data_IF_806820070322
#
_entry.id   IF_806820070322
#
_cell.length_a   1.000
_cell.length_b   1.000
_cell.length_c   1.000
_cell.angle_alpha   90.00
_cell.angle_beta   90.00
_cell.angle_gamma   90.00
#
_symmetry.space_group_name_H-M   'P 1'
#
loop_
_entity.id
_entity.type
_entity.pdbx_description
1 polymer ?
#
# COMPACT_ATOMS: atom_id res chain seq x y z
N UNK A 1 -2.48 -35.73 5.23
CA UNK A 1 -4.09 -36.03 5.68
C UNK A 1 -4.41 -34.74 6.41
N UNK A 2 -4.21 -34.15 7.59
CA UNK A 2 -4.59 -33.26 8.45
C UNK A 2 -4.75 -31.65 7.20
N UNK A 3 -4.00 -31.90 6.61
CA UNK A 3 -4.22 -30.53 5.56
C UNK A 3 -5.05 -30.96 3.96
N UNK A 4 -5.60 -32.18 4.07
CA UNK A 4 -6.18 -32.92 3.04
C UNK A 4 -5.41 -32.59 1.55
N UNK A 5 -3.90 -32.94 1.54
CA UNK A 5 -2.90 -33.22 0.50
C UNK A 5 -3.06 -34.72 0.07
N UNK A 6 -2.85 -34.66 -1.30
CA UNK A 6 -2.61 -36.13 -1.54
C UNK A 6 -1.28 -36.33 -1.36
N UNK A 7 -1.16 -37.78 -0.42
CA UNK A 7 0.26 -38.34 0.64
C UNK A 7 0.73 -39.48 -0.86
N UNK A 8 -0.03 -39.89 -1.61
CA UNK A 8 0.30 -40.64 -2.95
C UNK A 8 1.28 -39.65 -3.31
N UNK A 9 0.94 -38.48 -3.61
CA UNK A 9 1.67 -37.68 -5.05
C UNK A 9 2.59 -37.15 -4.66
N UNK A 10 4.05 -37.01 -4.94
CA UNK A 10 5.00 -36.09 -4.27
C UNK A 10 5.80 -35.73 -5.15
N UNK A 11 5.44 -35.26 -6.56
CA UNK A 11 6.20 -35.04 -7.64
C UNK A 11 5.80 -33.46 -7.83
N UNK A 12 4.57 -33.30 -7.25
CA UNK A 12 4.31 -31.73 -7.98
C UNK A 12 4.09 -31.26 -6.52
N UNK A 13 3.81 -29.85 -6.42
CA UNK A 13 3.80 -28.86 -5.25
C UNK A 13 1.95 -28.45 -4.86
N UNK A 14 1.98 -29.07 -3.13
CA UNK A 14 0.58 -29.03 -2.80
C UNK A 14 0.45 -27.78 -1.88
N UNK A 15 -0.60 -27.54 -1.68
CA UNK A 15 -1.20 -26.45 -0.64
C UNK A 15 -2.30 -26.42 -0.53
N UNK A 16 -2.31 -26.82 1.55
CA UNK A 16 -3.50 -27.14 2.08
C UNK A 16 -3.77 -26.48 3.65
N UNK A 17 -4.48 -26.84 4.26
CA UNK A 17 -4.79 -26.17 5.14
C UNK A 17 -4.99 -27.06 6.75
N UNK A 18 -5.02 -26.56 7.58
CA UNK A 18 -4.95 -27.40 8.98
C UNK A 18 -5.50 -26.66 9.64
N UNK A 19 -6.56 -26.71 9.75
CA UNK A 19 -7.41 -26.21 11.39
C UNK A 19 -7.04 -27.34 12.76
N UNK A 20 -6.53 -26.61 13.87
CA UNK A 20 -6.11 -27.68 14.88
C UNK A 20 -6.74 -26.59 16.01
N UNK A 21 -7.89 -27.54 16.80
CA UNK A 21 -8.46 -26.87 18.02
C UNK A 21 -7.45 -27.46 19.28
N UNK A 22 -6.89 -26.05 19.99
CA UNK A 22 -5.92 -26.13 21.10
C UNK A 22 -6.72 -25.83 22.15
N UNK A 23 -7.81 -26.82 22.58
CA UNK A 23 -8.81 -26.28 23.46
C UNK A 23 -10.91 -26.29 23.48
N UNK A 24 -11.35 -25.60 24.05
CA UNK A 24 -12.84 -25.52 24.02
C UNK A 24 -12.97 -24.32 23.50
N UNK A 25 -11.91 -23.26 23.67
CA UNK A 25 -12.83 -21.89 22.74
C UNK A 25 -10.63 -21.56 22.17
N UNK A 26 -9.94 -22.18 21.98
CA UNK A 26 -8.74 -21.66 20.81
C UNK A 26 -8.62 -22.86 19.83
N UNK A 27 -9.25 -22.44 18.37
CA UNK A 27 -8.48 -22.89 16.96
C UNK A 27 -6.99 -21.81 16.54
N UNK A 28 -6.37 -22.64 15.82
CA UNK A 28 -5.35 -22.76 15.24
C UNK A 28 -5.65 -22.71 14.14
N UNK A 29 -5.79 -21.93 12.75
CA UNK A 29 -5.82 -22.38 11.57
C UNK A 29 -3.93 -21.99 10.64
N UNK A 30 -3.73 -23.07 9.75
CA UNK A 30 -2.54 -22.96 9.64
C UNK A 30 -2.25 -23.41 8.16
N UNK A 31 -1.76 -22.39 6.97
CA UNK A 31 -1.32 -23.04 5.68
C UNK A 31 -0.38 -23.53 5.52
N UNK A 32 -0.47 -24.61 4.97
CA UNK A 32 0.39 -25.56 4.09
C UNK A 32 1.18 -25.30 2.90
N UNK A 33 2.17 -25.40 2.54
CA UNK A 33 2.62 -25.94 1.34
C UNK A 33 3.72 -26.76 1.14
N UNK A 34 3.69 -27.48 0.83
CA UNK A 34 4.66 -28.28 0.33
C UNK A 34 5.17 -28.48 -0.96
N UNK A 35 6.44 -28.33 -1.27
CA UNK A 35 7.26 -28.77 -2.65
C UNK A 35 8.31 -29.32 -2.67
N UNK A 36 8.39 -30.80 -3.96
CA UNK A 36 8.70 -31.13 -3.93
C UNK A 36 10.37 -31.02 -4.03
N UNK A 37 11.39 -31.26 -3.28
CA UNK A 37 12.86 -31.00 -3.43
C UNK A 37 14.08 -32.40 -4.12
N UNK A 38 15.29 -32.02 -4.31
CA UNK A 38 16.30 -33.24 -4.67
C UNK A 38 16.35 -33.95 -3.23
N UNK A 39 16.23 -33.49 -1.90
CA UNK A 39 16.48 -34.12 -1.05
C UNK A 39 15.28 -34.74 -0.04
N UNK A 40 13.90 -34.58 -0.99
CA UNK A 40 12.49 -34.63 -0.27
C UNK A 40 11.90 -33.04 -0.25
N UNK A 41 10.63 -33.92 0.47
CA UNK A 41 9.35 -32.61 0.68
C UNK A 41 10.06 -31.01 1.43
N UNK A 42 10.10 -30.17 0.95
CA UNK A 42 9.82 -28.84 1.74
C UNK A 42 8.71 -28.39 1.94
N UNK A 43 8.39 -28.84 3.66
CA UNK A 43 7.48 -28.25 3.96
C UNK A 43 7.28 -26.76 4.22
N UNK A 44 6.59 -25.88 4.46
CA UNK A 44 5.84 -24.59 5.01
C UNK A 44 4.88 -24.65 5.54
N UNK A 45 4.95 -24.38 7.15
CA UNK A 45 3.58 -24.30 7.82
C UNK A 45 3.29 -22.62 8.29
N UNK A 46 2.56 -21.98 7.86
CA UNK A 46 2.28 -20.55 7.82
C UNK A 46 0.92 -20.55 9.24
N UNK A 47 1.35 -20.33 10.35
CA UNK A 47 0.37 -19.86 11.20
C UNK A 47 -0.62 -18.57 10.84
N UNK A 48 -1.96 -18.75 11.12
CA UNK A 48 -3.26 -17.55 10.48
C UNK A 48 -3.37 -17.51 11.82
N UNK A 49 -3.12 -16.22 12.43
CA UNK A 49 -3.41 -15.65 13.66
C UNK A 49 -5.26 -14.90 13.69
N UNK A 50 -6.17 -15.76 13.82
CA UNK A 50 -7.30 -15.28 14.24
C UNK A 50 -7.19 -14.45 15.29
N UNK A 51 -6.74 -14.17 15.85
CA UNK A 51 -6.97 -12.59 16.55
C UNK A 51 -6.48 -11.33 16.09
N UNK A 52 -5.96 -11.58 14.86
CA UNK A 52 -6.10 -10.41 13.69
C UNK A 52 -7.18 -10.45 13.08
N UNK A 53 -8.22 -10.85 13.35
CA UNK A 53 -9.78 -10.67 12.76
C UNK A 53 -10.54 -9.73 13.07
N UNK A 54 -10.26 -8.98 14.50
CA UNK A 54 -11.06 -8.28 15.36
C UNK A 54 -10.23 -7.08 15.43
N UNK A 55 -9.07 -6.76 14.60
CA UNK A 55 -8.75 -5.40 14.51
C UNK A 55 -9.68 -4.31 14.09
N UNK A 56 -10.50 -3.98 14.87
CA UNK A 56 -11.03 -2.48 14.98
C UNK A 56 -10.14 -1.19 14.19
N UNK A 57 -11.07 -1.28 12.97
CA UNK A 57 -10.54 0.06 11.64
C UNK A 57 -10.02 1.24 12.16
N UNK A 58 -10.41 1.31 13.25
CA UNK A 58 -9.65 2.40 14.22
C UNK A 58 -8.36 2.41 15.01
N UNK A 59 -7.56 1.29 15.50
CA UNK A 59 -6.35 0.38 15.18
C UNK A 59 -5.68 0.09 14.06
N UNK A 60 -5.77 0.71 13.08
CA UNK A 60 -5.17 0.39 12.02
C UNK A 60 -3.90 1.53 11.81
N UNK A 61 -3.98 2.67 12.57
CA UNK A 61 -3.01 3.65 12.48
C UNK A 61 -3.35 4.58 11.32
N UNK A 62 -4.39 4.77 11.06
CA UNK A 62 -5.02 5.83 10.07
C UNK A 62 -4.40 7.18 10.50
N UNK A 63 -3.78 8.21 9.91
CA UNK A 63 -3.71 9.73 10.41
C UNK A 63 -5.29 10.10 10.19
N UNK A 64 -5.64 11.18 11.37
CA UNK A 64 -7.29 11.28 11.67
C UNK A 64 -7.54 11.75 10.22
N UNK A 65 -7.21 12.96 9.40
CA UNK A 65 -7.80 12.98 8.51
C UNK A 65 -7.81 12.05 7.10
N UNK A 66 -7.12 11.43 6.99
CA UNK A 66 -7.20 9.94 6.13
C UNK A 66 -8.18 9.13 6.63
N UNK A 67 -8.38 9.14 7.53
CA UNK A 67 -9.75 8.58 8.17
C UNK A 67 -10.98 8.64 8.17
N UNK A 68 -11.28 10.23 8.77
CA UNK A 68 -12.41 11.11 8.11
C UNK A 68 -12.87 10.62 6.27
N UNK A 69 -11.67 10.75 5.53
CA UNK A 69 -11.78 10.56 4.21
C UNK A 69 -12.01 9.38 3.75
N UNK A 70 -11.64 8.49 5.01
CA UNK A 70 -11.97 6.62 4.58
C UNK A 70 -13.32 6.91 4.46
N UNK A 71 -13.79 7.21 5.56
CA UNK A 71 -15.33 6.92 6.40
C UNK A 71 -16.24 7.44 5.38
N UNK A 72 -15.60 9.10 4.81
CA UNK A 72 -16.49 9.49 3.79
C UNK A 72 -16.79 8.47 2.09
N UNK A 73 -15.53 7.81 1.60
CA UNK A 73 -15.22 6.82 0.60
C UNK A 73 -16.54 5.81 1.33
N UNK A 74 -16.05 5.15 2.07
CA UNK A 74 -17.24 3.66 2.25
C UNK A 74 -18.41 3.87 2.36
N UNK A 75 -18.28 5.33 2.67
CA UNK A 75 -20.42 5.31 2.72
C UNK A 75 -20.61 5.55 2.16
N UNK A 76 -19.81 5.59 0.47
CA UNK A 76 -21.12 6.04 -0.29
C UNK A 76 -21.78 4.43 -0.52
N UNK A 77 -23.10 4.36 -1.42
CA UNK A 77 -23.78 3.76 -1.74
C UNK A 77 -23.39 3.05 -2.71
N UNK A 78 -22.04 3.13 -3.81
CA UNK A 78 -21.34 2.35 -4.89
C UNK A 78 -20.64 2.86 -5.02
N UNK A 79 -20.06 2.25 -6.16
CA UNK A 79 -18.46 2.57 -6.53
C UNK A 79 -17.47 2.15 -6.64
N UNK A 80 -16.20 2.17 -7.09
CA UNK A 80 -15.13 0.98 -7.20
C UNK A 80 -14.27 1.61 -5.84
N UNK A 81 -13.94 1.03 -4.81
CA UNK A 81 -12.69 1.18 -3.94
C UNK A 81 -11.51 0.74 -3.81
N UNK A 82 -10.50 0.79 -4.47
CA UNK A 82 -9.30 -0.03 -4.94
C UNK A 82 -8.28 0.16 -3.54
N UNK A 83 -7.51 -1.06 -3.14
CA UNK A 83 -6.74 -1.11 -1.70
C UNK A 83 -5.81 -1.87 -2.80
N UNK A 84 -4.41 -1.02 -2.73
CA UNK A 84 -2.71 -1.28 -2.88
C UNK A 84 -1.99 -1.19 -2.41
N UNK A 85 -0.91 -1.82 -2.91
CA UNK A 85 0.34 -2.43 -2.15
C UNK A 85 1.08 -3.62 -2.75
N UNK A 86 2.37 -3.76 -2.08
CA UNK A 86 3.17 -5.13 -2.60
C UNK A 86 2.37 -6.53 -1.51
N UNK A 87 2.86 -7.78 -1.48
CA UNK A 87 3.03 -8.39 -0.75
C UNK A 87 3.08 -7.97 0.59
N UNK A 88 2.16 -8.70 1.36
CA UNK A 88 2.55 -8.52 2.98
C UNK A 88 2.50 -6.51 3.50
N UNK A 89 1.48 -6.01 3.27
CA UNK A 89 1.38 -4.59 2.79
C UNK A 89 0.32 -4.64 3.64
N UNK A 90 -0.71 -5.66 4.12
CA UNK A 90 -1.66 -5.52 4.73
C UNK A 90 -2.98 -5.47 4.52
N UNK A 91 -3.18 -5.56 3.18
CA UNK A 91 -4.43 -4.77 2.16
C UNK A 91 -5.49 -5.62 2.75
N UNK A 92 -5.42 -6.95 2.78
CA UNK A 92 -6.08 -7.77 3.20
C UNK A 92 -7.08 -7.83 4.60
N UNK A 93 -5.94 -7.72 5.60
CA UNK A 93 -6.50 -6.80 6.87
C UNK A 93 -7.31 -5.29 7.12
N UNK A 94 -7.00 -4.30 6.18
CA UNK A 94 -7.35 -3.42 6.16
C UNK A 94 -8.89 -3.65 5.40
N UNK A 95 -9.13 -4.41 4.36
CA UNK A 95 -10.75 -4.94 3.65
C UNK A 95 -11.05 -5.58 4.37
N UNK A 96 -11.00 -6.40 5.17
CA UNK A 96 -11.76 -6.96 6.18
C UNK A 96 -11.90 -6.23 7.58
N UNK A 97 -11.39 -5.77 7.91
CA UNK A 97 -11.94 -4.39 9.02
C UNK A 97 -12.71 -3.47 8.35
N UNK A 98 -12.50 -3.17 6.97
CA UNK A 98 -14.08 -2.63 6.61
C UNK A 98 -15.01 -2.91 6.15
N UNK A 99 -14.88 -4.60 6.01
CA UNK A 99 -15.85 -5.09 5.53
C UNK A 99 -16.64 -5.66 6.78
N UNK A 100 -16.46 -5.75 7.93
CA UNK A 100 -16.54 -6.25 9.00
C UNK A 100 -17.36 -5.24 9.78
N UNK A 101 -17.27 -3.90 9.29
CA UNK A 101 -17.74 -2.39 9.98
C UNK A 101 -18.81 -2.30 9.31
N UNK A 102 -19.03 -2.56 8.07
CA UNK A 102 -19.98 -2.85 6.69
C UNK A 102 -21.10 -3.87 6.87
N UNK A 103 -20.77 -4.89 7.39
CA UNK A 103 -21.79 -6.64 7.74
C UNK A 103 -22.55 -5.77 8.68
N UNK A 104 -23.71 -6.18 8.33
CA UNK A 104 -24.92 -5.74 8.90
C UNK A 104 -25.86 -6.87 8.39
N UNK A 105 -26.84 -6.94 9.58
CA UNK A 105 -28.12 -8.23 8.99
C UNK A 105 -28.94 -7.87 7.89
N UNK A 106 -29.04 -6.62 7.10
CA UNK A 106 -29.58 -6.25 6.11
C UNK A 106 -28.54 -5.76 5.27
N UNK A 107 -27.12 -6.51 4.75
CA UNK A 107 -26.45 -6.10 4.23
C UNK A 107 -25.69 -7.39 3.71
N UNK A 108 -25.76 -7.37 2.29
CA UNK A 108 -25.30 -9.07 1.53
C UNK A 108 -23.93 -8.67 0.98
N UNK A 109 -22.80 -9.26 1.42
CA UNK A 109 -22.00 -9.06 1.23
C UNK A 109 -21.23 -10.44 0.64
N UNK A 110 -20.56 -10.11 -0.70
CA UNK A 110 -20.42 -11.55 -1.52
C UNK A 110 -18.64 -11.07 -1.33
N UNK A 111 -17.82 -12.38 -1.38
CA UNK A 111 -16.23 -11.89 -1.49
C UNK A 111 -15.90 -12.84 -2.46
N UNK A 112 -14.89 -13.00 -3.48
CA UNK A 112 -14.11 -13.69 -4.07
C UNK A 112 -12.63 -13.66 -3.99
N UNK A 113 -12.15 -14.77 -3.82
CA UNK A 113 -10.67 -14.69 -2.80
C UNK A 113 -9.53 -15.76 -3.18
N UNK A 114 -8.66 -15.65 -3.10
CA UNK A 114 -7.54 -16.48 -3.68
C UNK A 114 -6.43 -16.32 -2.83
N UNK A 115 -6.30 -17.52 -1.10
CA UNK A 115 -7.17 -18.01 -1.02
C UNK A 115 -8.06 -17.11 0.14
N UNK A 116 -9.04 -17.70 0.26
CA UNK A 116 -10.04 -17.04 1.54
C UNK A 116 -8.94 -17.44 3.14
N UNK A 117 -8.96 -16.47 3.37
CA UNK A 117 -7.62 -16.04 4.59
C UNK A 117 -8.20 -16.65 5.61
N UNK A 118 -9.37 -15.80 5.96
CA UNK A 118 -10.05 -15.98 7.29
C UNK A 118 -11.63 -16.31 7.18
N UNK A 119 -12.46 -17.04 7.78
CA UNK A 119 -14.09 -17.13 7.72
C UNK A 119 -14.72 -16.16 8.77
N UNK A 120 -15.52 -15.05 8.15
CA UNK A 120 -16.05 -14.40 8.71
C UNK A 120 -17.85 -14.09 8.76
N UNK A 121 -18.40 -14.62 9.68
CA UNK A 121 -19.71 -14.99 9.57
C UNK A 121 -20.25 -13.45 9.05
N UNK A 122 -21.58 -14.21 8.42
CA UNK A 122 -22.39 -12.94 7.46
C UNK A 122 -22.18 -12.63 6.46
N UNK A 123 -20.93 -13.06 5.59
CA UNK A 123 -20.25 -13.13 4.21
C UNK A 123 -19.93 -13.94 3.87
N UNK A 124 -20.53 -14.04 2.60
CA UNK A 124 -20.39 -14.72 1.66
C UNK A 124 -18.87 -14.63 0.86
N UNK A 125 -18.35 -16.02 1.34
CA UNK A 125 -16.72 -15.72 0.75
C UNK A 125 -16.80 -17.14 -0.22
N UNK A 126 -16.53 -17.22 -1.60
CA UNK A 126 -16.30 -17.70 -2.64
C UNK A 126 -14.39 -17.82 -2.65
N UNK A 127 -13.78 -18.95 -2.56
CA UNK A 127 -12.60 -19.32 -3.22
C UNK A 127 -12.75 -19.43 -4.73
N UNK A 128 -11.53 -18.62 -4.91
CA UNK A 128 -11.16 -19.15 -6.59
C UNK A 128 -10.58 -20.43 -6.65
N UNK A 129 -10.83 -21.18 -7.62
CA UNK A 129 -10.42 -21.97 -8.26
C UNK A 129 -10.68 -22.12 -9.39
N UNK A 130 -9.10 -22.39 -9.97
CA UNK A 130 -8.89 -21.81 -11.64
C UNK A 130 -9.09 -23.49 -11.93
N UNK A 131 -8.39 -24.12 -11.58
CA UNK A 131 -8.19 -25.73 -12.10
C UNK A 131 -10.01 -26.16 -12.46
N UNK A 132 -11.20 -25.36 -11.88
CA UNK A 132 -12.49 -26.32 -12.19
C UNK A 132 -12.96 -24.97 -12.89
N UNK A 133 -12.49 -23.77 -13.20
CA UNK A 133 -12.68 -22.63 -13.61
C UNK A 133 -13.60 -21.33 -13.19
N UNK A 134 -13.56 -21.87 -11.91
CA UNK A 134 -13.97 -20.49 -10.88
C UNK A 134 -13.23 -19.58 -10.66
N UNK A 135 -12.47 -18.85 -11.34
CA UNK A 135 -12.08 -17.54 -12.10
C UNK A 135 -12.29 -16.58 -11.18
N UNK A 136 -11.61 -15.49 -10.71
CA UNK A 136 -12.59 -14.18 -10.64
C UNK A 136 -13.31 -13.82 -11.10
N UNK A 137 -13.02 -13.51 -12.24
CA UNK A 137 -14.13 -12.83 -13.56
C UNK A 137 -15.93 -13.45 -13.44
N UNK A 138 -15.60 -15.55 -13.20
CA UNK A 138 -16.61 -15.99 -13.33
C UNK A 138 -17.30 -16.20 -11.98
N UNK A 139 -16.62 -15.96 -10.74
CA UNK A 139 -17.11 -15.27 -9.54
C UNK A 139 -18.29 -14.02 -9.49
N UNK A 140 -17.18 -13.14 -10.21
CA UNK A 140 -18.27 -11.80 -9.82
C UNK A 140 -19.05 -11.71 -11.28
N UNK A 141 -19.52 -12.59 -12.15
CA UNK A 141 -20.67 -12.77 -13.12
C UNK A 141 -21.83 -13.13 -12.45
N UNK A 142 -21.31 -14.61 -11.49
CA UNK A 142 -22.49 -15.12 -10.42
C UNK A 142 -22.89 -13.86 -9.20
N UNK A 143 -22.14 -13.03 -8.96
CA UNK A 143 -22.79 -12.31 -7.49
C UNK A 143 -23.60 -11.55 -8.30
N UNK A 144 -23.34 -10.71 -9.36
CA UNK A 144 -24.74 -10.04 -10.25
C UNK A 144 -25.50 -10.35 -10.26
N UNK A 145 -25.63 -11.91 -9.96
CA UNK A 145 -27.36 -12.37 -9.97
C UNK A 145 -27.74 -12.93 -8.51
N UNK A 146 -27.15 -12.72 -7.49
CA UNK A 146 -26.91 -13.08 -6.35
C UNK A 146 -27.44 -11.85 -5.55
N UNK A 147 -28.06 -10.80 -5.65
CA UNK A 147 -28.40 -9.38 -5.69
C UNK A 147 -27.41 -9.13 -3.87
N UNK A 148 -26.14 -8.83 -4.59
CA UNK A 148 -25.38 -8.16 -3.37
C UNK A 148 -25.32 -6.88 -3.56
N UNK A 149 -25.33 -6.29 -2.22
CA UNK A 149 -24.90 -4.39 -1.76
C UNK A 149 -23.23 -4.21 -1.75
N UNK A 150 -22.49 -5.43 -1.64
CA UNK A 150 -21.19 -5.24 -1.38
C UNK A 150 -20.44 -6.22 -1.67
N UNK A 151 -19.61 -5.94 -2.72
CA UNK A 151 -18.80 -7.06 -3.58
C UNK A 151 -16.87 -6.89 -3.23
N UNK A 152 -16.27 -8.03 -3.27
CA UNK A 152 -15.25 -7.45 -2.74
C UNK A 152 -14.05 -8.52 -3.73
N UNK A 153 -13.26 -7.87 -4.28
CA UNK A 153 -12.56 -9.05 -5.50
C UNK A 153 -11.34 -8.78 -4.95
N UNK A 154 -10.70 -10.11 -4.40
CA UNK A 154 -9.34 -10.36 -3.70
C UNK A 154 -8.32 -9.53 -4.33
N UNK A 155 -8.36 -9.55 -5.78
CA UNK A 155 -7.51 -8.86 -6.70
C UNK A 155 -7.66 -9.01 -8.37
N UNK A 156 -7.32 -7.83 -9.14
CA UNK A 156 -7.92 -7.71 -10.57
C UNK A 156 -6.60 -7.85 -11.09
N UNK A 157 -6.38 -8.85 -11.79
CA UNK A 157 -5.44 -9.17 -12.55
C UNK A 157 -5.17 -9.03 -14.12
N UNK A 158 -6.61 -9.02 -14.54
CA UNK A 158 -6.78 -8.93 -15.89
C UNK A 158 -8.20 -8.11 -16.22
N UNK A 159 -8.23 -7.72 -17.70
CA UNK A 159 -9.06 -6.85 -18.14
C UNK A 159 -10.77 -7.19 -17.98
N UNK A 160 -10.93 -8.43 -17.94
CA UNK A 160 -12.25 -8.98 -18.40
C UNK A 160 -12.94 -9.22 -16.41
N UNK A 161 -11.31 -9.22 -15.44
CA UNK A 161 -11.76 -8.81 -14.11
C UNK A 161 -12.41 -7.24 -13.92
N UNK A 162 -11.31 -6.69 -14.26
CA UNK A 162 -11.06 -5.00 -14.24
C UNK A 162 -12.90 -4.62 -14.62
N UNK A 163 -13.52 -4.84 -15.55
CA UNK A 163 -14.68 -4.76 -16.23
C UNK A 163 -15.69 -5.10 -15.88
N UNK A 164 -15.84 -6.36 -15.08
CA UNK A 164 -17.03 -6.47 -14.92
C UNK A 164 -17.11 -6.06 -12.82
N UNK A 165 -16.01 -5.42 -12.79
CA UNK A 165 -15.47 -4.94 -11.20
C UNK A 165 -16.46 -3.49 -11.02
N UNK A 166 -16.30 -2.58 -12.58
CA UNK A 166 -16.48 -1.28 -12.95
C UNK A 166 -17.74 -1.55 -13.31
N UNK A 167 -18.36 -2.14 -13.59
CA UNK A 167 -19.77 -1.92 -14.38
C UNK A 167 -20.54 -2.33 -13.08
N UNK A 168 -20.19 -3.18 -12.33
CA UNK A 168 -20.86 -3.46 -10.76
C UNK A 168 -20.97 -2.02 -10.14
N UNK A 169 -20.13 -1.59 -9.84
CA UNK A 169 -19.95 -0.01 -9.63
C UNK A 169 -20.69 0.67 -10.36
N UNK A 170 -20.51 1.04 -11.19
CA UNK A 170 -21.24 1.80 -11.87
C UNK A 170 -22.75 1.22 -12.29
N UNK A 171 -23.21 0.00 -11.67
CA UNK A 171 -24.75 -0.54 -11.67
C UNK A 171 -25.23 -0.59 -10.33
N UNK A 172 -25.20 0.62 -9.61
CA UNK A 172 -25.46 0.57 -8.03
C UNK A 172 -24.93 -0.39 -6.62
N UNK A 173 -23.42 -0.87 -6.75
CA UNK A 173 -23.10 -1.71 -5.94
C UNK A 173 -21.93 -1.23 -5.19
N UNK A 174 -21.00 -1.44 -4.43
CA UNK A 174 -20.43 -0.89 -3.79
C UNK A 174 -19.14 -2.41 -4.12
N UNK A 175 -17.89 -1.76 -4.30
CA UNK A 175 -17.17 -2.57 -4.81
C UNK A 175 -15.39 -2.40 -3.96
N UNK A 176 -14.56 -3.18 -3.42
CA UNK A 176 -13.90 -3.21 -3.20
C UNK A 176 -12.98 -4.58 -4.11
N UNK A 177 -11.75 -3.96 -4.34
CA UNK A 177 -11.07 -4.57 -5.05
C UNK A 177 -9.32 -4.36 -4.63
N UNK A 178 -8.24 -5.39 -4.95
CA UNK A 178 -7.25 -4.91 -4.67
C UNK A 178 -6.42 -4.85 -6.18
N UNK A 179 -4.89 -4.04 -5.64
CA UNK A 179 -4.05 -4.27 -6.77
C UNK A 179 -2.43 -4.34 -6.35
N UNK A 180 -1.41 -4.63 -7.11
CA UNK A 180 -0.10 -4.49 -7.09
C UNK A 180 0.59 -3.65 -7.34
N UNK A 181 0.17 -1.97 -6.70
CA UNK A 181 0.96 -1.16 -7.28
C UNK A 181 1.44 -0.20 -6.16
N UNK A 182 2.43 0.73 -6.60
CA UNK A 182 3.25 1.11 -5.25
C UNK A 182 2.55 2.16 -4.61
N UNK A 183 1.59 2.84 -5.88
CA UNK A 183 0.50 4.57 -4.66
C UNK A 183 -0.35 4.57 -5.40
N UNK A 184 -1.19 5.61 -4.84
CA UNK A 184 -2.69 6.11 -5.93
C UNK A 184 -2.15 5.95 -7.33
N UNK A 185 -1.76 6.97 -7.77
CA UNK A 185 -1.38 7.69 -9.21
C UNK A 185 -1.59 6.79 -10.22
N UNK A 186 -0.16 5.53 -9.66
CA UNK A 186 0.06 4.22 -10.96
C UNK A 186 -1.17 3.13 -10.69
N UNK A 187 -1.84 3.05 -9.52
CA UNK A 187 -2.96 2.47 -9.98
C UNK A 187 -3.80 2.90 -11.13
N UNK A 188 -4.51 4.03 -10.71
CA UNK A 188 -4.73 4.66 -12.19
C UNK A 188 -4.19 4.17 -13.71
N UNK A 189 -2.90 4.36 -13.82
CA UNK A 189 -1.94 4.25 -15.04
C UNK A 189 -1.89 2.63 -14.93
N UNK A 190 -2.10 1.75 -13.74
CA UNK A 190 -2.41 0.57 -14.27
C UNK A 190 -3.16 -0.69 -14.82
N UNK A 191 -4.57 0.21 -14.52
CA UNK A 191 -6.09 -0.52 -14.89
C UNK A 191 -6.04 0.26 -16.70
N UNK A 192 -5.41 1.80 -16.86
CA UNK A 192 -5.54 2.09 -18.46
C UNK A 192 -4.47 1.33 -18.97
N UNK A 193 -3.36 0.50 -18.63
CA UNK A 193 -2.26 -0.14 -18.93
C UNK A 193 -3.36 -1.76 -19.38
N UNK A 194 -3.94 -1.69 -18.75
CA UNK A 194 -4.60 -3.82 -18.37
C UNK A 194 -5.60 -3.06 -20.02
N UNK A 195 -6.28 -1.76 -20.32
CA UNK A 195 -6.74 -1.83 -21.17
C UNK A 195 -8.03 -1.13 -20.73
N UNK A 196 -8.32 -0.25 -19.67
CA UNK A 196 -9.69 0.11 -19.18
C UNK A 196 -9.99 1.45 -19.61
N UNK A 197 -10.63 2.20 -20.18
CA UNK A 197 -10.62 3.64 -20.51
C UNK A 197 -10.85 4.36 -19.44
N UNK A 198 -9.93 5.33 -19.39
CA UNK A 198 -9.69 6.35 -18.43
C UNK A 198 -10.89 7.15 -17.87
N UNK A 199 -11.85 7.69 -18.85
CA UNK A 199 -13.43 7.87 -18.49
C UNK A 199 -14.16 7.02 -17.41
N UNK A 200 -14.40 5.69 -18.22
CA UNK A 200 -14.95 4.60 -17.00
C UNK A 200 -13.96 4.98 -15.82
N UNK A 201 -12.46 4.64 -15.60
CA UNK A 201 -12.17 4.82 -14.48
C UNK A 201 -12.69 6.32 -13.46
N UNK A 202 -12.50 7.19 -13.97
CA UNK A 202 -12.93 8.87 -13.51
C UNK A 202 -14.48 8.36 -12.92
N UNK A 203 -15.42 7.71 -13.76
CA UNK A 203 -16.96 7.77 -13.50
C UNK A 203 -17.07 6.69 -11.94
N UNK A 204 -16.12 5.79 -12.00
CA UNK A 204 -16.15 3.80 -11.08
C UNK A 204 -15.49 4.44 -9.88
N UNK A 205 -14.49 4.63 -9.97
CA UNK A 205 -13.69 4.48 -8.68
C UNK A 205 -13.30 6.02 -8.10
N UNK A 206 -13.89 5.60 -6.87
CA UNK A 206 -14.32 6.34 -5.54
C UNK A 206 -12.38 6.95 -4.78
N UNK A 207 -12.55 5.93 -4.29
CA UNK A 207 -11.22 5.75 -3.97
C UNK A 207 -10.27 4.79 -4.46
N UNK A 208 -8.85 5.31 -3.80
CA UNK A 208 -7.58 4.45 -3.98
C UNK A 208 -6.62 4.26 -2.97
N UNK A 209 -6.61 3.43 -2.05
CA UNK A 209 -5.97 3.43 -0.98
C UNK A 209 -4.50 2.64 -1.11
N UNK A 210 -3.64 3.30 -0.96
CA UNK A 210 -1.98 2.74 -1.21
C UNK A 210 -1.30 2.47 0.46
N UNK A 211 -0.88 1.62 0.64
CA UNK A 211 -0.51 0.93 1.92
C UNK A 211 0.70 0.27 2.02
N UNK A 212 1.62 0.74 3.01
CA UNK A 212 2.76 0.13 3.71
C UNK A 212 2.64 -0.41 5.09
N UNK A 213 3.27 -1.60 5.23
CA UNK A 213 3.73 -1.69 6.83
C UNK A 213 5.22 -1.93 7.35
N UNK A 214 5.58 -0.83 7.86
CA UNK A 214 6.86 -0.73 8.80
C UNK A 214 6.75 -1.32 10.42
N UNK A 215 7.96 -1.52 10.87
CA UNK A 215 8.00 -2.29 12.21
C UNK A 215 7.44 -0.89 13.17
N UNK A 216 7.04 -1.81 14.15
CA UNK A 216 6.34 -0.47 15.60
C UNK A 216 7.67 -0.56 16.05
N UNK A 217 8.20 0.76 16.48
CA UNK A 217 9.26 0.87 17.53
C UNK A 217 9.05 0.04 19.30
N UNK A 218 9.37 -0.76 19.73
CA UNK A 218 8.92 -0.84 21.17
C UNK A 218 9.01 0.49 22.04
N UNK A 219 7.69 0.04 22.83
CA UNK A 219 7.46 1.37 23.62
C UNK A 219 8.76 1.52 24.75
N UNK A 220 9.09 0.35 25.09
CA UNK A 220 10.04 -0.06 26.18
C UNK A 220 11.22 0.13 26.16
N UNK A 221 11.96 -0.08 25.38
CA UNK A 221 13.14 0.24 24.81
C UNK A 221 13.53 1.21 23.75
N UNK A 222 12.46 2.20 22.87
CA UNK A 222 12.69 2.93 21.98
C UNK A 222 13.59 4.40 22.86
N UNK A 223 14.84 4.68 22.33
CA UNK A 223 15.81 5.43 22.58
C UNK A 223 15.46 6.56 21.22
N UNK A 224 15.55 7.97 21.95
CA UNK A 224 16.12 8.86 21.15
C UNK A 224 18.20 8.77 20.41
N UNK A 225 17.84 8.86 18.78
CA UNK A 225 18.97 8.50 18.19
C UNK A 225 19.22 10.07 17.56
N UNK A 226 20.45 10.72 17.63
CA UNK A 226 21.46 11.45 17.48
C UNK A 226 22.19 12.04 16.88
N UNK A 227 22.37 13.00 15.99
CA UNK A 227 23.92 12.46 14.29
C UNK A 227 23.27 12.58 13.07
N UNK A 228 21.70 12.74 13.23
CA UNK A 228 21.67 12.54 11.46
C UNK A 228 21.97 14.18 10.91
N UNK A 229 22.39 13.94 9.93
CA UNK A 229 22.86 15.43 8.84
C UNK A 229 21.59 16.10 8.74
N UNK A 230 21.26 17.12 9.45
CA UNK A 230 20.38 18.60 9.17
C UNK A 230 19.79 18.18 7.47
N UNK A 231 20.77 18.58 6.91
CA UNK A 231 20.96 18.55 5.09
C UNK A 231 20.15 17.41 4.66
N UNK A 232 20.40 16.11 5.06
CA UNK A 232 19.99 14.65 4.87
C UNK A 232 18.86 14.78 5.09
N UNK A 233 18.26 15.23 5.76
CA UNK A 233 17.10 15.05 6.85
C UNK A 233 15.85 15.98 6.09
N UNK A 234 16.22 17.28 5.49
CA UNK A 234 15.48 17.97 4.42
C UNK A 234 15.17 17.42 3.30
N UNK A 235 16.57 16.77 2.84
CA UNK A 235 16.34 16.15 1.32
C UNK A 235 15.66 14.68 1.34
N UNK A 236 14.97 14.17 2.96
CA UNK A 236 14.17 13.31 2.96
C UNK A 236 12.70 13.62 3.42
N UNK A 237 12.75 14.90 3.18
CA UNK A 237 11.14 15.86 3.37
C UNK A 237 10.86 16.73 4.54
N UNK A 238 12.07 16.42 5.50
CA UNK A 238 11.35 17.28 6.39
C UNK A 238 11.54 18.64 6.55
N UNK A 239 10.90 19.32 6.98
CA UNK A 239 11.15 21.09 7.18
C UNK A 239 12.48 21.56 7.81
N UNK A 240 12.72 22.60 7.23
CA UNK A 240 14.33 22.89 7.86
C UNK A 240 13.79 23.61 8.82
N UNK A 241 12.63 24.05 9.61
CA UNK A 241 11.66 24.76 10.29
C UNK A 241 11.70 24.09 12.24
N UNK A 242 11.49 22.75 11.22
CA UNK A 242 11.23 21.23 12.40
C UNK A 242 12.60 20.89 12.32
N UNK A 243 13.23 20.26 11.94
CA UNK A 243 14.93 19.95 12.29
C UNK A 243 15.00 19.88 13.46
N UNK A 244 15.56 21.39 14.06
CA UNK A 244 15.82 21.55 15.22
C UNK A 244 15.32 21.21 16.42
N UNK A 245 14.12 20.86 16.23
CA UNK A 245 13.34 20.13 17.47
C UNK A 245 13.17 18.94 17.17
N UNK A 246 13.44 18.15 16.19
CA UNK A 246 13.01 16.98 15.63
C UNK A 246 13.49 15.67 17.04
N UNK A 247 12.71 14.95 17.48
CA UNK A 247 13.42 13.74 18.29
C UNK A 247 12.72 12.61 17.10
N UNK A 248 13.68 12.20 16.95
CA UNK A 248 13.93 10.93 15.82
C UNK A 248 14.08 9.79 16.80
N UNK A 249 13.19 8.84 16.90
CA UNK A 249 13.56 7.54 17.89
C UNK A 249 13.79 6.29 17.22
N UNK A 250 14.87 5.57 17.77
CA UNK A 250 15.69 4.45 17.26
C UNK A 250 15.20 2.93 17.79
N UNK A 251 15.60 2.08 17.30
CA UNK A 251 15.59 0.88 18.36
C UNK A 251 16.54 0.78 19.14
N UNK A 252 16.05 -0.02 20.38
CA UNK A 252 17.32 -0.31 21.17
C UNK A 252 17.45 -2.03 21.66
N UNK A 253 16.65 -2.48 21.71
CA UNK A 253 16.33 -4.01 22.14
C UNK A 253 15.98 -3.85 23.41
N UNK A 254 15.33 -5.10 24.02
CA UNK A 254 14.93 -5.43 25.88
C UNK A 254 14.34 -6.89 25.23
N UNK A 255 14.28 -7.35 26.43
CA UNK A 255 13.26 -8.94 26.58
C UNK A 255 11.90 -8.49 26.11
N UNK A 256 11.44 -7.78 26.28
CA UNK A 256 9.98 -6.95 25.76
C UNK A 256 9.93 -7.37 23.74
N UNK A 257 10.94 -7.18 23.66
CA UNK A 257 11.05 -7.11 21.96
C UNK A 257 11.46 -8.44 21.29
N UNK A 258 12.61 -9.29 22.12
CA UNK A 258 13.53 -10.13 22.29
C UNK A 258 14.39 -9.82 21.50
N UNK A 259 15.18 -8.33 22.28
CA UNK A 259 16.04 -8.05 21.51
C UNK A 259 16.66 -7.11 19.90
N UNK A 260 15.85 -7.16 19.71
CA UNK A 260 14.83 -6.48 18.18
C UNK A 260 14.73 -5.04 18.24
N UNK A 261 14.34 -4.43 19.28
CA UNK A 261 14.37 -2.90 19.43
C UNK A 261 12.54 -2.48 18.87
N UNK A 262 11.60 -3.43 18.03
CA UNK A 262 10.60 -3.39 17.54
C UNK A 262 9.74 -4.27 18.14
N UNK A 263 8.09 -4.05 18.21
CA UNK A 263 6.89 -4.88 18.13
C UNK A 263 5.79 -4.32 17.98
N UNK A 264 5.27 -5.32 16.83
CA UNK A 264 4.00 -5.35 15.99
C UNK A 264 4.32 -4.52 14.99
N UNK A 265 3.61 -3.90 13.74
CA UNK A 265 3.78 -3.31 13.09
C UNK A 265 3.08 -2.13 13.21
N UNK A 266 3.03 -1.06 12.10
CA UNK A 266 1.81 0.45 12.30
C UNK A 266 1.86 0.62 10.67
N UNK A 267 0.35 0.97 10.24
CA UNK A 267 0.95 0.99 8.25
C UNK A 267 0.89 2.38 8.33
N UNK A 268 1.41 2.78 6.68
CA UNK A 268 1.55 4.22 5.87
C UNK A 268 0.71 3.75 5.30
N UNK A 269 -0.29 5.26 4.90
CA UNK A 269 -1.27 5.00 3.91
C UNK A 269 -1.29 6.41 3.15
N UNK A 270 -1.68 5.96 2.52
CA UNK A 270 -1.79 7.11 0.95
C UNK A 270 -3.44 7.32 0.35
N UNK A 271 -4.38 8.03 1.07
CA UNK A 271 -5.69 7.81 0.17
C UNK A 271 -5.65 8.77 -0.89
N UNK A 272 -6.05 8.26 -2.10
CA UNK A 272 -6.74 9.50 -3.02
C UNK A 272 -8.19 8.82 -3.30
N UNK A 273 -9.01 10.18 -2.81
CA UNK A 273 -9.99 10.19 -3.03
C UNK A 273 -10.18 10.92 -4.26
N UNK A 274 -11.34 9.82 -5.37
CA UNK A 274 -12.14 10.25 -6.60
C UNK A 274 -12.43 11.71 -6.33
N UNK A 275 -12.21 13.13 -6.42
CA UNK A 275 -12.65 14.16 -6.37
C UNK A 275 -13.39 14.66 -7.83
N UNK A 276 -13.97 15.83 -8.13
CA UNK A 276 -14.77 15.75 -9.17
C UNK A 276 -13.03 16.66 -10.09
N UNK A 277 -12.08 17.23 -9.64
CA UNK A 277 -10.76 17.59 -10.36
C UNK A 277 -10.25 16.35 -9.95
N UNK A 278 -9.90 15.63 -9.50
CA UNK A 278 -8.86 14.69 -9.58
C UNK A 278 -9.84 13.27 -10.50
N UNK A 279 -11.10 13.47 -10.57
CA UNK A 279 -12.03 12.65 -11.77
C UNK A 279 -11.67 13.48 -13.21
N UNK A 280 -11.52 14.57 -13.74
CA UNK A 280 -10.57 15.29 -14.43
C UNK A 280 -9.63 14.89 -14.88
N UNK A 281 -8.87 15.21 -14.01
CA UNK A 281 -7.64 14.38 -14.88
C UNK A 281 -7.69 13.13 -14.67
N UNK A 282 -7.99 12.35 -14.25
CA UNK A 282 -8.38 10.94 -14.68
C UNK A 282 -8.95 11.19 -16.19
N UNK A 283 -9.73 11.35 -16.32
CA UNK A 283 -10.26 11.14 -17.59
C UNK A 283 -9.91 12.20 -18.73
N UNK A 284 -8.95 13.42 -18.14
CA UNK A 284 -7.86 14.07 -19.30
C UNK A 284 -6.27 13.05 -19.66
N UNK A 285 -6.28 11.67 -19.09
CA UNK A 285 -5.05 10.90 -19.07
C UNK A 285 -3.86 11.21 -19.07
N UNK A 286 -4.46 12.70 -17.78
CA UNK A 286 -2.79 13.62 -17.14
C UNK A 286 -1.84 12.39 -16.91
N UNK A 287 -0.40 12.82 -17.01
CA UNK A 287 0.66 11.99 -16.67
C UNK A 287 0.51 11.31 -14.96
N UNK A 288 1.09 10.35 -14.19
CA UNK A 288 1.15 10.16 -12.92
C UNK A 288 1.18 11.61 -11.90
N UNK A 289 2.61 11.90 -12.35
CA UNK A 289 3.09 13.06 -11.27
C UNK A 289 1.96 14.35 -11.76
N UNK A 290 1.82 14.47 -12.22
CA UNK A 290 0.39 15.55 -12.30
C UNK A 290 -0.52 15.01 -11.94
N UNK A 291 -1.44 13.60 -11.56
CA UNK A 291 -2.54 13.17 -10.77
C UNK A 291 -1.99 13.85 -9.58
N UNK A 292 -1.18 12.91 -9.55
CA UNK A 292 -0.54 13.18 -7.60
C UNK A 292 -0.80 14.54 -7.46
N UNK A 293 -0.23 15.48 -8.23
CA UNK A 293 -0.16 17.24 -7.71
C UNK A 293 -2.15 17.80 -7.35
N UNK A 294 -2.68 17.20 -8.33
CA UNK A 294 -4.03 17.50 -7.85
C UNK A 294 -4.56 16.34 -6.87
N UNK A 295 -4.52 15.43 -7.07
CA UNK A 295 -4.72 14.45 -5.70
C UNK A 295 -4.18 15.25 -4.42
N UNK A 296 -2.87 15.53 -4.15
CA UNK A 296 -2.42 16.42 -2.78
C UNK A 296 -3.19 17.53 -2.83
N UNK A 297 -3.67 18.85 -3.64
CA UNK A 297 -3.98 19.56 -3.95
C UNK A 297 -5.92 19.42 -2.72
N UNK A 298 -6.24 18.20 -3.09
CA UNK A 298 -7.29 17.55 -2.99
C UNK A 298 -7.63 17.20 -1.46
N UNK A 299 -5.97 16.87 -0.54
CA UNK A 299 -5.71 16.61 0.25
C UNK A 299 -5.17 15.10 0.67
N UNK A 300 -4.77 14.73 -0.50
CA UNK A 300 -4.14 13.40 -0.53
C UNK A 300 -3.06 13.33 0.53
N UNK A 301 -2.29 12.84 1.26
CA UNK A 301 -1.16 12.54 1.68
C UNK A 301 0.02 10.98 1.24
N UNK A 302 0.96 11.46 0.81
CA UNK A 302 1.76 10.70 0.38
C UNK A 302 2.27 9.71 1.20
N UNK A 303 2.48 8.48 1.04
CA UNK A 303 2.98 7.35 1.29
C UNK A 303 4.55 7.81 2.52
N UNK A 304 5.27 9.00 1.62
CA UNK A 304 6.33 9.10 2.68
C UNK A 304 6.28 10.25 3.40
N UNK A 305 5.05 10.97 3.51
CA UNK A 305 4.77 11.98 4.61
C UNK A 305 4.17 11.58 5.22
N UNK A 306 2.91 10.53 5.47
CA UNK A 306 2.31 9.62 6.22
C UNK A 306 3.52 8.85 7.00
N UNK A 307 5.10 8.44 6.61
CA UNK A 307 6.19 7.88 7.29
C UNK A 307 6.85 8.69 7.91
N UNK A 308 7.14 9.85 7.68
CA UNK A 308 7.56 11.29 8.31
C UNK A 308 6.73 11.50 9.49
N UNK A 309 5.94 11.60 9.17
CA UNK A 309 4.65 11.85 10.55
C UNK A 309 4.52 10.93 11.54
N UNK A 310 4.71 9.60 11.53
CA UNK A 310 4.92 8.24 11.98
C UNK A 310 6.69 8.76 12.90
N UNK A 311 7.54 8.98 11.93
CA UNK A 311 8.83 9.03 12.49
C UNK A 311 8.72 10.24 13.76
N UNK A 312 8.18 11.26 13.15
CA UNK A 312 7.50 12.33 14.26
C UNK A 312 7.41 12.15 15.68
N UNK A 313 6.49 11.06 15.30
CA UNK A 313 5.89 10.67 16.67
C UNK A 313 5.90 9.87 17.11
N UNK A 314 7.03 9.30 16.94
CA UNK A 314 7.79 8.28 17.38
C UNK A 314 7.48 6.43 17.21
N UNK A 315 6.63 6.64 15.89
CA UNK A 315 6.02 5.12 16.74
C UNK A 315 6.46 4.11 15.47
N UNK A 316 7.59 4.98 14.51
CA UNK A 316 8.34 3.79 13.75
C UNK A 316 10.11 4.56 13.67
N UNK A 317 10.89 3.99 13.16
CA UNK A 317 11.87 4.52 12.88
C UNK A 317 12.71 5.19 11.54
N UNK A 318 13.37 5.67 12.00
CA UNK A 318 13.70 6.46 10.24
C UNK A 318 13.70 5.69 9.12
N UNK A 319 14.92 4.47 9.47
CA UNK A 319 15.54 3.27 8.30
C UNK A 319 14.18 2.23 7.94
N UNK A 320 13.16 2.48 8.69
CA UNK A 320 11.85 1.86 8.44
C UNK A 320 11.19 2.44 7.51
N UNK A 321 10.86 3.92 7.69
CA UNK A 321 10.06 4.38 6.55
C UNK A 321 11.11 4.72 5.46
N UNK A 322 12.11 4.88 5.08
CA UNK A 322 13.48 5.05 3.99
C UNK A 322 13.37 3.81 3.25
N UNK A 323 13.19 2.55 4.22
CA UNK A 323 12.99 1.02 3.26
C UNK A 323 11.96 0.81 2.52
N UNK A 324 11.26 1.62 2.88
CA UNK A 324 9.40 1.28 2.30
C UNK A 324 8.61 2.35 1.63
N UNK A 325 9.57 3.32 1.36
CA UNK A 325 8.56 4.51 1.15
C UNK A 325 9.70 5.17 -0.13
N UNK A 326 9.29 5.75 -1.39
CA UNK A 326 10.16 6.58 -2.06
C UNK A 326 9.76 7.70 -1.87
N UNK A 327 10.30 8.83 -2.06
CA UNK A 327 10.61 10.47 -2.02
C UNK A 327 10.23 10.51 -3.50
N UNK A 328 9.19 11.57 -3.21
CA UNK A 328 8.44 12.14 -4.68
C UNK A 328 8.91 13.74 -4.74
N UNK A 329 9.00 14.45 -6.14
CA UNK A 329 9.30 16.22 -6.25
C UNK A 329 8.00 16.44 -4.96
N UNK A 330 6.87 16.12 -5.22
CA UNK A 330 6.27 16.55 -4.89
C UNK A 330 5.41 16.15 -3.39
N UNK A 331 6.91 15.25 -2.75
CA UNK A 331 7.12 15.21 -1.41
C UNK A 331 7.99 16.00 -0.44
N UNK A 332 8.82 16.56 -1.63
CA UNK A 332 9.96 17.52 -1.45
C UNK A 332 8.86 19.12 -0.89
N UNK A 333 9.89 19.20 0.65
CA UNK A 333 9.10 20.73 0.69
C UNK A 333 9.10 21.83 0.06
N UNK A 334 8.36 22.84 -0.01
CA UNK A 334 7.65 23.53 -1.40
C UNK A 334 9.47 24.87 -1.69
N UNK A 335 10.23 25.01 -0.82
CA UNK A 335 10.88 25.64 -1.13
C UNK A 335 12.37 24.72 -1.82
N UNK A 336 12.12 23.35 -1.73
CA UNK A 336 13.34 22.31 -2.43
C UNK A 336 12.21 22.23 -3.95
N UNK A 337 11.51 22.77 -4.33
CA UNK A 337 10.52 22.50 -5.54
C UNK A 337 10.23 23.40 -6.41
N UNK A 338 10.33 24.67 -5.32
CA UNK A 338 10.01 25.89 -6.26
C UNK A 338 11.06 26.74 -7.24
N UNK A 339 10.38 27.26 -7.91
CA UNK A 339 10.83 27.82 -9.33
C UNK A 339 11.56 28.99 -9.38
N UNK A 340 12.27 29.57 -7.67
CA UNK A 340 13.20 30.39 -7.18
C UNK A 340 14.06 29.51 -6.59
N UNK A 341 14.42 28.72 -7.05
CA UNK A 341 15.68 27.73 -7.41
C UNK A 341 16.28 28.51 -8.52
N UNK A 342 17.65 28.93 -8.34
CA UNK A 342 18.04 29.57 -9.37
C UNK A 342 18.34 28.95 -10.55
N UNK A 343 17.65 29.13 -11.65
CA UNK A 343 17.63 28.49 -12.73
C UNK A 343 18.90 28.99 -13.50
N UNK A 344 19.95 27.67 -13.42
CA UNK A 344 21.31 27.86 -14.22
C UNK A 344 21.13 27.51 -15.65
N UNK A 345 21.68 28.89 -16.25
CA UNK A 345 21.74 29.02 -17.62
C UNK A 345 23.32 27.95 -18.06
N UNK A 346 23.18 27.67 -19.51
CA UNK A 346 23.70 26.78 -20.01
C UNK A 346 25.05 27.59 -20.08
N UNK A 347 25.73 27.34 -19.31
CA UNK A 347 27.84 27.55 -18.97
C UNK A 347 27.49 27.94 -17.13
N UNK A 348 27.14 28.36 -16.18
CA UNK A 348 26.81 28.23 -14.57
C UNK A 348 27.60 27.35 -14.13
N UNK A 349 28.40 28.13 -13.47
CA UNK A 349 28.83 26.75 -12.20
C UNK A 349 27.91 26.49 -11.30
N UNK A 350 27.39 25.41 -11.34
CA UNK A 350 26.66 25.14 -10.12
C UNK A 350 27.60 24.77 -9.11
N UNK A 351 28.44 24.10 -8.64
CA UNK A 351 29.27 23.70 -7.82
C UNK A 351 30.73 24.30 -7.80
N UNK A 352 31.35 25.30 -6.77
CA UNK A 352 32.42 25.93 -7.04
C UNK A 352 33.58 24.92 -6.75
N UNK A 353 34.69 25.04 -7.23
CA UNK A 353 35.37 24.09 -7.50
C UNK A 353 35.78 23.32 -5.98
N UNK A 354 35.85 24.78 -4.75
CA UNK A 354 36.47 24.45 -3.55
C UNK A 354 35.52 23.79 -2.91
N UNK A 355 34.51 23.28 -2.81
CA UNK A 355 33.09 22.62 -2.09
C UNK A 355 33.05 21.28 -2.60
N UNK A 356 33.81 20.44 -1.56
CA UNK A 356 34.11 19.22 -1.51
C UNK A 356 32.33 18.29 -0.76
N UNK A 357 31.71 19.14 -0.52
CA UNK A 357 30.24 18.48 -0.65
C UNK A 357 29.44 17.75 -1.22
N UNK A 358 29.31 16.27 -1.31
CA UNK A 358 28.24 16.19 -2.72
C UNK A 358 27.01 16.25 -2.50
N UNK A 359 26.96 17.05 -3.61
CA UNK A 359 25.18 17.56 -3.54
C UNK A 359 24.79 17.05 -4.75
N UNK A 360 23.08 16.70 -4.37
CA UNK A 360 22.59 15.61 -5.33
C UNK A 360 22.05 16.59 -6.30
N UNK A 361 22.09 17.07 -7.50
CA UNK A 361 21.26 17.90 -8.60
C UNK A 361 20.93 17.03 -9.23
N UNK A 362 19.94 17.33 -9.42
CA UNK A 362 18.31 16.71 -10.34
C UNK A 362 18.66 17.71 -11.67
N UNK A 363 18.67 17.33 -12.64
CA UNK A 363 19.01 17.62 -13.93
C UNK A 363 17.46 18.08 -14.23
N UNK A 364 16.89 19.16 -14.58
CA UNK A 364 15.53 19.03 -15.05
C UNK A 364 15.35 19.20 -16.96
N UNK A 365 16.51 19.67 -17.01
CA UNK A 365 16.85 19.70 -19.34
C UNK A 365 18.08 20.02 -19.36
N UNK A 366 18.35 19.03 -20.18
CA UNK A 366 19.87 19.48 -21.04
C UNK A 366 21.02 19.29 -20.50
N UNK A 367 22.37 19.01 -21.09
CA UNK A 367 23.15 17.61 -20.53
C UNK A 367 24.24 18.93 -19.14
N UNK A 368 25.05 18.26 -18.41
CA UNK A 368 25.61 19.22 -17.49
C UNK A 368 27.10 18.80 -17.45
N UNK A 369 28.26 19.90 -18.13
CA UNK A 369 29.39 19.51 -18.12
C UNK A 369 29.81 19.91 -16.61
N UNK A 370 30.77 18.61 -15.94
CA UNK A 370 32.05 18.61 -15.42
C UNK A 370 32.82 19.22 -15.66
N UNK A 371 33.66 19.98 -15.23
CA UNK A 371 34.62 20.95 -15.04
C UNK A 371 35.67 21.22 -13.96
N UNK A 372 36.96 20.72 -14.21
CA UNK A 372 37.97 20.25 -13.52
C UNK A 372 39.07 21.46 -13.96
N UNK A 373 39.78 22.26 -12.74
CA UNK A 373 40.29 23.70 -13.38
C UNK A 373 40.63 24.14 -15.19
N UNK A 374 39.27 24.44 -15.27
CA UNK A 374 38.51 25.17 -16.43
C UNK A 374 38.53 24.02 -17.43
N UNK A 375 38.76 22.81 -17.38
CA UNK A 375 39.00 21.16 -18.50
C UNK A 375 37.25 20.98 -18.30
N UNK A 376 36.68 20.66 -19.42
CA UNK A 376 35.55 19.87 -19.22
C UNK A 376 36.14 18.43 -19.42
N UNK A 377 35.65 17.66 -18.34
CA UNK A 377 36.06 16.51 -17.77
C UNK A 377 35.03 15.27 -18.25
N UNK A 378 33.76 15.43 -18.23
CA UNK A 378 32.31 14.89 -18.58
C UNK A 378 31.67 15.36 -18.94
N UNK A 379 30.52 15.02 -19.76
CA UNK A 379 29.10 15.51 -19.46
C UNK A 379 28.02 14.49 -19.18
N UNK A 380 27.16 15.19 -18.59
CA UNK A 380 26.27 14.17 -18.05
C UNK A 380 24.65 14.66 -18.13
#
# INVERSE_FOLDING_TARGET
ILASLDIAERRVPQDGRINLRLGRNKAVDFRVSSLPTLFGESIVLRILDQSALNIDWTRLGFEPATFEMLKRCISRPYGLLLVTGPTGSGKTTTLYSILNRLNKDDIKILTAEDPVEFNFKGINQVPVREDIGMTFAAALRAFLRQDPDIIMVGEIRDIETAEIAIKAAMTGHLVFATLHTNDCPSTIGRLVDIGIPAYMLAASVTMVLSQRLTRRLCPECKKQVTGYDPDMLEMEGFSKKEIPDLKIMGPSGCPHCNGTGYRGRVGLYELMEVTEEVAKAISAEVSEDQLRKVAMQEGMVTLRDAGLHKIKTGETSFDEVMKKTVITRESLPAYLVNPDMEVYEDKDVIIPETNRDIAFFKLIQGPVSVVKAGKKIAEI
#
